data_IF_842073648993
#
_entry.id   IF_842073648993
#
_cell.length_a   1.000
_cell.length_b   1.000
_cell.length_c   1.000
_cell.angle_alpha   90.00
_cell.angle_beta   90.00
_cell.angle_gamma   90.00
#
_symmetry.space_group_name_H-M   'P 1'
#
loop_
_entity.id
_entity.type
_entity.pdbx_description
1 polymer ?
#
# COMPACT_ATOMS: atom_id res chain seq x y z
N UNK A 1 -13.56 8.68 -64.79
CA UNK A 1 -12.91 10.02 -63.89
C UNK A 1 -13.31 10.39 -62.33
N UNK A 2 -12.35 10.19 -61.43
CA UNK A 2 -13.09 11.02 -60.42
C UNK A 2 -13.44 10.78 -59.42
N UNK A 3 -12.85 9.61 -58.39
CA UNK A 3 -12.79 9.39 -57.35
C UNK A 3 -11.00 8.92 -56.49
N UNK A 4 -10.61 10.20 -56.46
CA UNK A 4 -9.59 9.70 -55.30
C UNK A 4 -9.35 10.73 -54.08
N UNK A 5 -10.27 11.26 -53.96
CA UNK A 5 -10.63 12.37 -52.61
C UNK A 5 -10.73 12.08 -51.23
N UNK A 6 -11.54 11.01 -51.35
CA UNK A 6 -12.00 10.54 -49.67
C UNK A 6 -11.24 9.99 -49.01
N UNK A 7 -9.87 9.44 -49.43
CA UNK A 7 -8.96 8.58 -48.32
C UNK A 7 -8.18 9.49 -47.83
N UNK A 8 -7.68 10.98 -48.35
CA UNK A 8 -6.66 12.02 -48.12
C UNK A 8 -7.20 12.55 -46.60
N UNK A 9 -8.32 12.68 -46.43
CA UNK A 9 -9.14 13.60 -44.93
C UNK A 9 -9.32 12.46 -43.94
N UNK A 10 -9.07 11.03 -44.17
CA UNK A 10 -9.35 10.35 -42.64
C UNK A 10 -8.11 10.37 -42.12
N UNK A 11 -6.88 9.94 -42.71
CA UNK A 11 -5.60 9.86 -42.37
C UNK A 11 -5.18 11.22 -41.54
N UNK A 12 -5.77 12.15 -41.52
CA UNK A 12 -4.77 13.89 -41.22
C UNK A 12 -5.96 13.73 -39.74
N UNK A 13 -7.17 13.20 -39.77
CA UNK A 13 -7.65 13.09 -38.49
C UNK A 13 -7.11 12.26 -37.29
N UNK A 14 -6.58 11.21 -37.95
CA UNK A 14 -5.98 10.31 -36.91
C UNK A 14 -4.57 10.55 -36.33
N UNK A 15 -3.74 11.42 -37.01
CA UNK A 15 -2.58 12.03 -36.34
C UNK A 15 -2.79 13.09 -35.38
N UNK A 16 -3.98 13.61 -35.49
CA UNK A 16 -4.12 15.05 -34.84
C UNK A 16 -4.29 14.54 -33.27
N UNK A 17 -5.08 13.33 -33.92
CA UNK A 17 -5.22 12.98 -32.00
C UNK A 17 -4.43 12.04 -31.23
N UNK A 18 -3.41 12.05 -32.20
CA UNK A 18 -1.93 10.60 -31.20
C UNK A 18 -0.99 12.08 -30.76
N UNK A 19 -0.94 13.52 -31.16
CA UNK A 19 -0.13 14.24 -30.73
C UNK A 19 -0.75 15.28 -30.00
N UNK A 20 -2.34 15.48 -29.38
CA UNK A 20 -2.82 15.93 -28.22
C UNK A 20 -2.02 15.30 -27.19
N UNK A 21 -2.40 13.86 -26.81
CA UNK A 21 -2.22 12.79 -25.92
C UNK A 21 -1.07 12.51 -25.58
N UNK A 22 0.14 12.76 -26.38
CA UNK A 22 1.40 13.00 -25.96
C UNK A 22 1.98 14.35 -25.30
N UNK A 23 1.33 15.19 -25.90
CA UNK A 23 1.70 16.54 -25.34
C UNK A 23 1.05 16.68 -23.97
N UNK A 24 0.27 16.38 -23.87
CA UNK A 24 -0.16 15.94 -22.13
C UNK A 24 0.55 15.37 -21.13
N UNK A 25 1.39 13.85 -21.63
CA UNK A 25 2.16 13.32 -20.47
C UNK A 25 3.54 13.45 -20.62
N UNK A 26 3.60 14.71 -21.58
CA UNK A 26 5.17 15.37 -21.38
C UNK A 26 4.80 16.59 -20.71
N UNK A 27 3.90 17.68 -20.31
CA UNK A 27 3.57 18.75 -19.21
C UNK A 27 3.72 17.90 -18.22
N UNK A 28 3.16 17.08 -17.84
CA UNK A 28 3.09 16.10 -16.53
C UNK A 28 4.03 16.05 -16.12
N UNK A 29 4.90 15.53 -17.10
CA UNK A 29 6.47 14.78 -16.22
C UNK A 29 7.25 16.19 -16.11
N UNK A 30 7.13 17.26 -17.23
CA UNK A 30 7.83 18.83 -16.69
C UNK A 30 7.79 19.58 -15.37
N UNK A 31 7.05 19.27 -14.80
CA UNK A 31 6.70 19.77 -13.42
C UNK A 31 6.91 19.05 -12.36
N UNK A 32 7.00 17.86 -12.10
CA UNK A 32 7.46 16.59 -11.70
C UNK A 32 8.89 17.08 -10.89
N UNK A 33 9.01 16.83 -9.70
CA UNK A 33 10.56 17.62 -8.63
C UNK A 33 10.74 16.41 -8.95
N UNK A 34 12.62 16.52 -8.55
CA UNK A 34 13.38 15.32 -9.35
C UNK A 34 12.86 14.14 -7.91
N UNK A 35 12.64 14.35 -6.66
CA UNK A 35 12.20 13.82 -5.80
C UNK A 35 10.83 12.76 -5.59
N UNK A 36 10.01 13.46 -6.31
CA UNK A 36 8.33 12.97 -7.10
C UNK A 36 8.63 11.90 -7.47
N UNK A 37 9.78 12.20 -8.73
CA UNK A 37 10.05 10.97 -9.98
C UNK A 37 10.64 10.24 -9.38
N UNK A 38 11.62 10.06 -8.38
CA UNK A 38 12.22 9.27 -7.95
C UNK A 38 11.17 8.00 -6.77
N UNK A 39 10.03 9.20 -6.35
CA UNK A 39 9.74 8.31 -5.21
C UNK A 39 7.96 7.57 -6.17
N UNK A 40 7.59 7.79 -7.07
CA UNK A 40 6.62 7.47 -8.59
C UNK A 40 7.57 6.07 -8.94
N UNK A 41 8.46 6.22 -9.41
CA UNK A 41 9.22 4.76 -9.69
C UNK A 41 9.59 3.62 -8.85
N UNK A 42 9.72 3.89 -7.34
CA UNK A 42 10.05 3.22 -6.48
C UNK A 42 8.34 3.07 -5.51
N UNK A 43 8.08 3.54 -5.61
CA UNK A 43 6.85 3.18 -5.23
C UNK A 43 5.66 2.30 -6.19
N UNK A 44 5.50 1.95 -7.39
CA UNK A 44 5.39 1.11 -8.46
C UNK A 44 4.96 -0.19 -7.82
N UNK A 45 4.22 -0.04 -6.92
CA UNK A 45 3.41 -1.56 -6.61
C UNK A 45 4.26 -2.23 -5.61
N UNK A 46 3.11 -2.45 -4.38
CA UNK A 46 2.66 -3.61 -3.50
C UNK A 46 0.87 -3.01 -3.85
N UNK A 47 0.38 -4.56 -4.47
CA UNK A 47 -0.61 -4.65 -3.94
C UNK A 47 -1.52 -5.03 -2.45
N UNK A 48 -1.16 -3.71 -1.56
CA UNK A 48 -1.37 -3.64 0.11
C UNK A 48 -2.70 -3.40 -0.37
N UNK A 49 -3.10 -4.40 1.07
CA UNK A 49 -4.39 -3.88 1.47
C UNK A 49 -4.60 -2.29 2.18
N UNK A 50 -5.63 -1.89 2.13
CA UNK A 50 -5.85 -0.43 2.66
C UNK A 50 -6.01 -0.86 4.25
N UNK A 51 -5.11 -0.60 5.03
CA UNK A 51 -5.27 -0.94 6.30
C UNK A 51 -4.99 0.65 7.33
N UNK A 52 -5.39 0.63 8.84
CA UNK A 52 -5.58 1.40 9.43
C UNK A 52 -4.28 1.24 10.70
N UNK A 53 -4.30 2.33 11.53
CA UNK A 53 -3.30 2.05 12.83
C UNK A 53 -4.59 1.25 13.24
N UNK A 54 -4.25 0.16 14.39
CA UNK A 54 -5.59 -1.16 15.39
C UNK A 54 -5.95 -1.72 14.36
N UNK A 55 -5.64 -2.30 13.18
CA UNK A 55 -5.95 -3.36 12.75
C UNK A 55 -5.08 -4.17 12.61
N UNK A 56 -5.74 -5.44 12.71
CA UNK A 56 -4.88 -6.66 12.98
C UNK A 56 -4.60 -7.56 11.29
N UNK A 57 -3.35 -7.55 11.35
CA UNK A 57 -2.36 -7.98 9.90
C UNK A 57 -1.66 -8.84 10.03
N UNK A 58 -1.51 -9.57 9.25
CA UNK A 58 -0.45 -10.78 9.15
C UNK A 58 0.38 -10.67 8.08
N UNK A 59 1.76 -10.03 7.94
CA UNK A 59 2.73 -9.28 7.02
C UNK A 59 3.20 -11.03 6.77
N UNK A 60 3.72 -11.37 5.37
CA UNK A 60 4.01 -12.72 5.41
C UNK A 60 5.82 -11.86 4.46
N UNK A 61 6.58 -12.15 4.99
CA UNK A 61 7.89 -11.50 4.36
C UNK A 61 9.03 -12.16 4.20
N UNK A 62 9.64 -12.36 2.89
CA UNK A 62 10.34 -13.37 3.07
C UNK A 62 11.88 -13.09 3.83
N UNK A 63 12.75 -14.41 4.16
CA UNK A 63 14.01 -14.32 4.85
C UNK A 63 14.82 -15.12 4.22
N UNK A 64 16.07 -14.46 3.66
CA UNK A 64 17.20 -15.04 2.46
C UNK A 64 18.39 -15.21 4.10
N UNK A 65 18.62 -16.62 3.85
CA UNK A 65 19.50 -17.38 5.01
C UNK A 65 20.34 -18.17 4.10
N UNK A 66 21.64 -17.62 4.04
CA UNK A 66 22.62 -18.37 2.57
C UNK A 66 21.48 -18.18 1.07
N UNK A 67 21.49 -19.73 0.63
CA UNK A 67 21.20 -20.22 -0.31
C UNK A 67 19.51 -20.43 0.02
N UNK A 68 18.92 -20.54 0.64
CA UNK A 68 17.45 -20.85 0.89
C UNK A 68 17.05 -19.65 1.33
N UNK A 69 16.00 -19.58 0.69
CA UNK A 69 14.65 -17.98 1.32
C UNK A 69 13.83 -18.96 1.51
N UNK A 70 13.11 -18.48 2.93
CA UNK A 70 11.78 -18.78 3.59
C UNK A 70 10.68 -17.75 4.12
N UNK A 71 9.62 -18.16 3.67
CA UNK A 71 8.72 -16.61 4.13
C UNK A 71 8.27 -17.15 5.44
N UNK A 72 8.16 -16.24 6.15
CA UNK A 72 7.31 -15.70 7.80
C UNK A 72 6.39 -14.85 7.94
N UNK A 73 5.59 -15.45 8.65
CA UNK A 73 4.35 -14.87 8.91
C UNK A 73 4.62 -13.89 10.60
N UNK A 74 4.25 -12.78 9.50
CA UNK A 74 4.23 -11.69 11.33
C UNK A 74 2.86 -11.72 11.85
N UNK A 75 2.20 -12.21 12.50
CA UNK A 75 0.56 -11.63 12.68
C UNK A 75 1.03 -10.25 13.84
N UNK A 76 0.11 -9.57 13.78
CA UNK A 76 0.04 -8.78 14.40
C UNK A 76 -1.33 -7.45 14.75
N UNK A 77 -0.74 -6.38 15.57
CA UNK A 77 -1.72 -5.27 15.93
C UNK A 77 -0.45 -4.02 15.27
N UNK A 78 -1.46 -3.10 14.31
CA UNK A 78 -0.84 -2.16 13.81
C UNK A 78 -0.90 -1.29 14.91
N UNK A 79 0.39 -0.32 14.98
CA UNK A 79 0.36 0.59 16.42
C UNK A 79 0.54 1.61 15.23
N UNK A 80 1.29 2.02 14.26
CA UNK A 80 1.24 3.17 13.38
C UNK A 80 1.68 3.39 12.25
N UNK A 81 1.35 4.28 11.46
CA UNK A 81 1.66 4.20 10.11
C UNK A 81 2.50 5.63 9.87
N UNK A 82 3.25 5.78 9.27
CA UNK A 82 4.40 7.59 8.86
C UNK A 82 4.80 7.17 7.81
N UNK A 83 5.04 8.30 7.30
CA UNK A 83 5.69 8.79 5.90
C UNK A 83 5.18 8.63 5.20
N UNK A 84 5.47 9.08 3.82
CA UNK A 84 4.63 9.44 2.50
C UNK A 84 5.22 8.59 1.60
N UNK A 85 4.76 7.98 0.40
CA UNK A 85 5.40 7.50 -0.93
C UNK A 85 6.25 6.80 -0.70
N UNK A 86 7.94 6.39 -0.99
CA UNK A 86 8.67 5.56 -0.87
C UNK A 86 9.21 5.44 0.71
N UNK A 87 9.05 6.37 1.54
CA UNK A 87 9.78 5.99 2.63
C UNK A 87 8.29 5.71 3.70
N UNK A 88 7.09 5.47 3.02
CA UNK A 88 6.02 5.22 3.94
C UNK A 88 6.58 4.12 5.09
N UNK A 89 6.22 3.84 6.09
CA UNK A 89 6.78 3.16 7.07
C UNK A 89 5.09 2.27 8.16
N UNK A 90 5.05 1.35 8.39
CA UNK A 90 4.46 0.64 9.30
C UNK A 90 4.68 -0.03 10.37
N UNK A 91 4.37 -0.29 11.67
CA UNK A 91 4.83 -0.11 12.90
C UNK A 91 3.76 -1.65 13.56
N UNK A 92 3.69 -3.05 13.37
CA UNK A 92 3.06 -4.19 13.66
C UNK A 92 3.73 -4.77 14.95
N UNK A 93 2.71 -4.66 16.08
CA UNK A 93 2.93 -5.48 17.61
C UNK A 93 2.50 -6.50 17.59
N UNK A 94 3.04 -7.55 18.45
CA UNK A 94 3.19 -8.98 18.27
C UNK A 94 2.87 -9.08 20.16
N UNK A 95 2.20 -9.67 20.60
CA UNK A 95 2.39 -10.60 22.06
C UNK A 95 3.51 -11.84 21.98
N UNK A 96 5.02 -11.83 22.29
CA UNK A 96 5.05 -13.47 22.12
C UNK A 96 5.59 -13.94 23.94
N UNK A 97 4.94 -14.74 24.17
CA UNK A 97 5.85 -15.32 25.62
C UNK A 97 5.81 -14.14 26.85
N UNK A 98 4.46 -13.55 26.53
CA UNK A 98 4.66 -13.04 27.38
C UNK A 98 5.50 -11.26 27.30
N UNK A 99 6.18 -11.52 26.35
CA UNK A 99 7.07 -10.33 25.60
C UNK A 99 6.26 -9.08 24.80
N UNK A 100 5.74 -7.77 24.38
CA UNK A 100 5.69 -7.26 23.54
C UNK A 100 6.77 -6.89 22.41
N UNK A 101 6.78 -8.02 21.10
CA UNK A 101 7.61 -7.57 20.06
C UNK A 101 7.13 -6.70 19.10
N UNK A 102 8.25 -5.47 18.59
CA UNK A 102 7.38 -4.43 17.16
C UNK A 102 8.54 -4.75 16.58
N UNK A 103 8.07 -4.99 15.25
CA UNK A 103 8.57 -4.64 14.05
C UNK A 103 8.32 -3.39 12.87
N UNK A 104 8.52 -2.90 12.41
CA UNK A 104 9.02 -1.80 11.71
C UNK A 104 9.02 -2.51 10.33
N UNK A 105 7.98 -2.31 9.38
CA UNK A 105 7.90 -2.92 7.76
C UNK A 105 7.89 -1.60 7.03
N UNK A 106 9.20 -1.29 5.86
CA UNK A 106 8.76 -0.13 4.92
C UNK A 106 7.42 -0.67 3.92
N UNK A 107 6.51 0.07 3.69
CA UNK A 107 5.23 -0.52 2.65
C UNK A 107 5.93 -0.55 1.01
N UNK A 108 7.18 -0.50 0.47
CA UNK A 108 7.78 -0.31 -0.68
C UNK A 108 8.71 -1.31 -0.54
N UNK A 109 8.76 -2.26 0.69
CA UNK A 109 10.00 -3.29 0.65
C UNK A 109 10.32 -4.39 -0.30
N UNK A 110 10.82 -5.10 -1.08
CA UNK A 110 10.93 -6.27 -1.63
C UNK A 110 10.74 -7.77 -1.03
N UNK A 111 10.77 -7.47 0.24
CA UNK A 111 11.02 -8.64 1.36
C UNK A 111 9.40 -8.99 1.77
N UNK A 112 8.62 -8.28 1.33
CA UNK A 112 7.05 -7.82 1.61
C UNK A 112 6.64 -8.97 0.33
N UNK A 113 6.04 -10.33 0.96
CA UNK A 113 5.25 -10.78 -0.42
C UNK A 113 3.87 -10.72 -0.47
N UNK A 114 3.20 -10.71 0.82
CA UNK A 114 1.72 -9.94 1.42
C UNK A 114 1.36 -9.97 2.51
N UNK A 115 0.60 -9.38 2.48
CA UNK A 115 -0.24 -8.59 3.83
C UNK A 115 -1.86 -9.05 3.88
N UNK A 116 -2.25 -9.55 4.55
CA UNK A 116 -3.45 -9.86 5.07
C UNK A 116 -4.13 -9.72 5.93
N UNK A 117 -5.41 -8.61 6.00
CA UNK A 117 -6.23 -7.98 6.89
C UNK A 117 -7.18 -8.90 7.57
N UNK A 118 -6.64 -9.09 9.06
CA UNK A 118 -7.43 -10.38 9.37
C UNK A 118 -8.83 -9.52 10.35
N UNK A 119 -8.36 -8.53 10.83
CA UNK A 119 -9.59 -7.83 11.32
C UNK A 119 -9.54 -6.55 11.62
N UNK A 120 -10.59 -5.61 11.39
CA UNK A 120 -10.42 -3.96 11.40
C UNK A 120 -10.71 -3.45 12.71
N UNK A 121 -9.79 -2.65 13.36
CA UNK A 121 -9.64 -2.19 15.11
C UNK A 121 -10.70 -0.85 15.11
N UNK A 122 -11.27 -0.88 15.88
CA UNK A 122 -12.01 0.31 16.43
C UNK A 122 -11.13 0.85 17.71
N UNK A 123 -10.53 1.94 16.75
CA UNK A 123 -9.69 2.91 18.07
C UNK A 123 -10.03 4.78 17.40
N UNK A 124 -9.27 5.65 17.97
CA UNK A 124 -9.60 6.67 18.05
C UNK A 124 -8.49 7.54 17.68
N UNK A 125 -7.10 7.35 17.95
CA UNK A 125 -5.86 7.52 18.12
C UNK A 125 -5.49 6.99 16.38
N UNK A 126 -4.77 7.84 15.77
CA UNK A 126 -3.60 7.45 14.67
C UNK A 126 -2.50 6.57 15.37
N UNK A 127 -1.45 7.12 16.63
CA UNK A 127 -0.70 6.25 17.02
C UNK A 127 -1.04 5.90 18.62
N UNK A 128 -0.91 4.43 18.38
CA UNK A 128 -1.40 3.58 19.45
C UNK A 128 -0.15 2.70 20.72
N UNK A 129 0.75 4.04 20.90
CA UNK A 129 1.94 3.73 21.93
C UNK A 129 1.16 3.28 23.19
N UNK A 130 0.24 3.53 23.52
CA UNK A 130 -0.62 3.59 24.98
C UNK A 130 -0.75 1.68 25.24
N UNK A 131 -0.53 0.86 24.16
CA UNK A 131 -0.63 -0.28 23.53
C UNK A 131 0.66 -1.40 24.63
N UNK A 132 1.73 -0.23 24.68
CA UNK A 132 3.11 -0.72 25.58
C UNK A 132 2.75 -0.87 26.78
N UNK A 133 2.56 -0.12 27.43
CA UNK A 133 1.90 0.07 28.83
C UNK A 133 1.10 -1.29 29.14
N UNK A 134 0.02 -1.25 28.34
CA UNK A 134 -1.34 -2.34 28.46
C UNK A 134 -0.72 -3.83 28.15
N UNK A 135 -1.34 -4.54 29.27
CA UNK A 135 -1.05 -5.89 28.99
C UNK A 135 -2.37 -6.58 28.98
N UNK A 136 -2.63 -7.86 28.59
CA UNK A 136 -3.73 -9.05 28.95
C UNK A 136 -4.96 -8.39 27.98
N UNK A 137 -5.98 -8.39 28.96
CA UNK A 137 -7.59 -8.05 28.56
C UNK A 137 -7.85 -6.43 28.39
N UNK A 138 -7.01 -5.38 28.76
CA UNK A 138 -7.12 -4.22 28.59
C UNK A 138 -5.70 -4.03 27.03
N UNK A 139 -5.21 -4.90 26.73
CA UNK A 139 -4.10 -4.66 25.27
C UNK A 139 -5.51 -4.98 24.23
N UNK A 140 -6.40 -5.36 24.21
CA UNK A 140 -7.58 -6.26 23.13
C UNK A 140 -8.20 -4.90 22.63
N UNK A 141 -7.46 -4.44 21.44
CA UNK A 141 -8.38 -3.66 20.54
C UNK A 141 -9.80 -4.05 19.92
N UNK A 142 -10.43 -3.50 20.24
CA UNK A 142 -11.80 -3.66 19.80
C UNK A 142 -12.41 -3.97 18.58
N UNK A 143 -13.08 -5.03 17.58
CA UNK A 143 -13.56 -4.92 16.67
C UNK A 143 -14.59 -4.05 16.05
N UNK A 144 -14.35 -3.80 15.06
CA UNK A 144 -15.10 -2.54 14.46
C UNK A 144 -16.26 -3.81 13.64
N UNK A 145 -17.37 -3.29 14.03
CA UNK A 145 -18.76 -4.18 13.81
C UNK A 145 -18.94 -3.99 12.58
N UNK A 146 -18.71 -4.35 11.12
CA UNK A 146 -19.31 -4.12 10.15
C UNK A 146 -20.83 -3.76 10.26
N UNK A 147 -21.32 -3.00 9.46
CA UNK A 147 -23.26 -3.20 9.57
C UNK A 147 -23.57 -4.37 8.76
N UNK A 148 -23.98 -5.55 9.14
CA UNK A 148 -24.35 -6.54 8.10
C UNK A 148 -25.38 -5.57 7.45
N UNK A 149 -25.62 -6.18 5.81
CA UNK A 149 -25.90 -5.55 4.84
C UNK A 149 -27.59 -6.83 5.27
N UNK A 150 -28.07 -6.20 5.04
CA UNK A 150 -30.02 -6.87 5.51
C UNK A 150 -29.83 -7.83 4.29
N UNK A 151 -30.29 -8.71 5.17
CA UNK A 151 -30.75 -10.62 4.34
C UNK A 151 -31.64 -9.79 3.06
N UNK A 152 -31.65 -9.45 2.05
CA UNK A 152 -32.59 -10.00 1.24
C UNK A 152 -33.59 -11.19 1.17
#
# INVERSE_FOLDING_TARGET
MGSNNCLKKSFIIHIATLNISFTFAVRKIKNMNAVDFVHEQLTSNPSLPNFKAGDNITVNYKIVEGNKERIQSFKGDVIKRQGIGATATFTVRKMSDGVGVERLFPFYSPNIESVVLNKVGKVRRAKLFYLRERSGKSARIQEKRMPVAPKK
#
